data_IF_878365269737
#
_entry.id   IF_878365269737
#
_cell.length_a   1.000
_cell.length_b   1.000
_cell.length_c   1.000
_cell.angle_alpha   90.00
_cell.angle_beta   90.00
_cell.angle_gamma   90.00
#
_symmetry.space_group_name_H-M   'P 1'
#
loop_
_entity.id
_entity.type
_entity.pdbx_description
1 polymer ?
#
# COMPACT_ATOMS: atom_id res chain seq x y z
N UNK A 1 1.87 -12.73 27.60
CA UNK A 1 -0.08 -11.82 27.21
C UNK A 1 0.33 -11.78 26.81
N UNK A 2 -1.52 -12.44 26.61
CA UNK A 2 -2.25 -11.99 25.58
C UNK A 2 -2.59 -10.59 24.75
N UNK A 3 -2.85 -10.60 23.78
CA UNK A 3 -3.30 -9.05 23.09
C UNK A 3 -3.98 -9.42 21.90
N UNK A 4 -4.95 -8.82 22.18
CA UNK A 4 -5.71 -8.31 20.64
C UNK A 4 -5.28 -7.64 19.62
N UNK A 5 -5.09 -7.81 18.73
CA UNK A 5 -4.43 -6.99 17.70
C UNK A 5 -5.68 -6.85 16.68
N UNK A 6 -6.08 -5.73 16.33
CA UNK A 6 -6.50 -5.27 14.96
C UNK A 6 -5.84 -5.32 13.87
N UNK A 7 -6.42 -5.72 12.72
CA UNK A 7 -5.71 -6.09 11.66
C UNK A 7 -6.35 -5.13 10.03
N UNK A 8 -5.65 -4.48 9.97
CA UNK A 8 -6.51 -3.70 8.33
C UNK A 8 -6.14 -4.62 6.86
N UNK A 9 -4.57 -4.80 7.13
CA UNK A 9 -4.14 -6.02 6.16
C UNK A 9 -2.92 -6.54 6.47
N UNK A 10 -2.43 -7.22 5.59
CA UNK A 10 -1.26 -8.15 5.99
C UNK A 10 -0.04 -7.26 5.61
N UNK A 11 -0.06 -6.49 5.01
CA UNK A 11 1.41 -5.94 4.95
C UNK A 11 1.46 -5.31 6.78
N UNK A 12 1.01 -4.59 7.27
CA UNK A 12 1.02 -3.57 8.15
C UNK A 12 1.06 -4.78 9.63
N UNK A 13 0.12 -5.91 9.51
CA UNK A 13 0.68 -7.29 10.08
C UNK A 13 1.51 -7.36 10.08
N UNK A 14 2.52 -7.40 9.46
CA UNK A 14 4.17 -8.59 9.50
C UNK A 14 5.06 -7.56 10.53
N UNK A 15 5.19 -6.56 10.67
CA UNK A 15 5.91 -5.82 11.28
C UNK A 15 5.03 -5.91 12.92
N UNK A 16 3.64 -5.43 13.00
CA UNK A 16 3.28 -5.60 14.21
C UNK A 16 2.98 -6.39 14.74
N UNK A 17 2.87 -7.64 14.26
CA UNK A 17 2.75 -9.20 14.54
C UNK A 17 4.74 -9.65 15.73
N UNK A 18 5.43 -9.13 14.73
CA UNK A 18 6.80 -9.50 14.68
C UNK A 18 7.15 -8.84 16.17
N UNK A 19 7.15 -7.35 16.24
CA UNK A 19 7.76 -6.65 17.07
C UNK A 19 6.58 -7.08 18.95
N UNK A 20 5.41 -7.27 18.25
CA UNK A 20 4.84 -7.66 19.33
C UNK A 20 5.09 -9.08 20.13
N UNK A 21 6.04 -9.89 19.33
CA UNK A 21 6.25 -11.22 19.94
C UNK A 21 7.54 -10.99 20.41
N UNK A 22 8.29 -10.03 19.95
CA UNK A 22 9.57 -9.42 20.27
C UNK A 22 9.32 -8.99 21.70
N UNK A 23 8.53 -8.42 21.59
CA UNK A 23 8.36 -7.75 23.11
C UNK A 23 7.50 -8.92 24.43
N UNK A 24 7.65 -10.15 23.72
CA UNK A 24 6.56 -11.12 24.82
C UNK A 24 5.16 -11.00 24.90
N UNK A 25 4.92 -10.66 24.04
CA UNK A 25 3.09 -10.72 23.69
C UNK A 25 2.76 -11.89 22.98
N UNK A 26 1.68 -12.58 23.22
CA UNK A 26 0.88 -13.58 22.15
C UNK A 26 -0.09 -12.46 21.16
N UNK A 27 -0.12 -12.19 19.87
CA UNK A 27 -0.75 -11.75 19.09
C UNK A 27 -2.01 -12.64 18.96
N UNK A 28 -2.78 -11.98 19.00
CA UNK A 28 -4.31 -12.95 18.55
C UNK A 28 -5.15 -12.08 17.31
N UNK A 29 -4.97 -12.20 16.52
CA UNK A 29 -5.07 -11.26 15.22
C UNK A 29 -6.70 -11.19 15.34
N UNK A 30 -6.95 -9.89 14.70
CA UNK A 30 -8.34 -9.42 14.47
C UNK A 30 -8.49 -9.05 13.10
N UNK A 31 -8.71 -9.85 11.94
CA UNK A 31 -9.04 -9.16 10.96
C UNK A 31 -10.59 -8.15 10.66
N UNK A 32 -10.58 -6.71 10.40
CA UNK A 32 -11.89 -6.01 10.59
C UNK A 32 -11.60 -4.54 9.78
N UNK A 33 -11.82 -4.40 8.65
CA UNK A 33 -11.66 -3.44 7.76
C UNK A 33 -12.78 -3.28 6.86
N UNK A 34 -14.19 -2.61 7.36
CA UNK A 34 -15.19 -2.82 6.29
C UNK A 34 -15.50 -1.85 5.23
N UNK A 35 -14.39 -0.42 4.91
CA UNK A 35 -13.91 0.16 4.33
C UNK A 35 -13.37 -0.41 3.07
N UNK A 36 -13.29 -1.59 3.07
CA UNK A 36 -12.39 -2.04 1.86
C UNK A 36 -13.32 -2.34 0.33
N UNK A 37 -12.94 -1.64 -0.24
CA UNK A 37 -13.78 -1.00 -2.24
C UNK A 37 -12.54 -1.84 -2.51
N UNK A 38 -13.15 -2.83 -3.99
CA UNK A 38 -14.01 -3.15 -4.05
C UNK A 38 -14.27 -5.25 -3.19
N UNK A 39 -15.14 -5.72 -3.21
CA UNK A 39 -14.87 -6.74 -2.49
C UNK A 39 -13.70 -7.71 -2.80
N UNK A 40 -13.38 -7.74 -4.13
CA UNK A 40 -12.37 -8.26 -4.43
C UNK A 40 -10.97 -8.10 -3.75
N UNK A 41 -10.67 -6.47 -3.23
CA UNK A 41 -9.85 -6.20 -2.75
C UNK A 41 -10.23 -7.01 -1.28
N UNK A 42 -10.86 -6.65 -0.76
CA UNK A 42 -11.42 -7.51 0.49
C UNK A 42 -11.21 -8.76 0.40
N UNK A 43 -11.55 -9.54 -0.40
CA UNK A 43 -11.07 -11.16 -0.31
C UNK A 43 -9.70 -11.36 -0.52
N UNK A 44 -8.71 -10.54 -1.01
CA UNK A 44 -7.40 -10.40 -1.46
C UNK A 44 -6.38 -9.67 -0.40
N UNK A 45 -6.72 -9.02 0.40
CA UNK A 45 -6.50 -8.49 1.44
C UNK A 45 -6.65 -9.26 3.02
N UNK A 46 -7.37 -10.12 2.85
CA UNK A 46 -8.39 -11.28 4.03
C UNK A 46 -7.28 -12.35 3.15
N UNK A 47 -7.29 -12.80 2.22
CA UNK A 47 -6.17 -14.03 2.17
C UNK A 47 -4.81 -13.83 2.39
N UNK A 48 -4.18 -12.74 1.84
CA UNK A 48 -2.94 -12.67 2.59
C UNK A 48 -2.35 -12.78 3.87
N UNK A 49 -3.78 -12.29 4.98
CA UNK A 49 -3.73 -12.35 6.25
C UNK A 49 -3.91 -14.24 6.43
N UNK A 50 -5.01 -14.61 5.96
CA UNK A 50 -4.73 -16.19 6.33
C UNK A 50 -3.67 -16.37 5.86
N UNK A 51 -3.32 -16.11 4.86
CA UNK A 51 -1.67 -17.14 4.84
C UNK A 51 -0.27 -16.80 5.50
N UNK A 52 -0.56 -15.07 6.31
CA UNK A 52 0.13 -15.57 7.13
C UNK A 52 0.08 -16.10 8.72
N UNK A 53 -1.41 -16.28 8.77
CA UNK A 53 -1.65 -17.19 9.56
C UNK A 53 -1.40 -18.48 9.81
N UNK A 54 -1.31 -19.52 8.19
CA UNK A 54 -0.98 -20.83 7.91
C UNK A 54 0.69 -20.72 8.20
N UNK A 55 1.22 -19.46 8.09
CA UNK A 55 2.64 -19.89 7.94
C UNK A 55 3.51 -20.13 9.26
N UNK A 56 2.60 -18.90 10.49
CA UNK A 56 3.19 -18.10 11.52
C UNK A 56 2.38 -18.80 12.97
N UNK A 57 0.98 -19.36 12.37
CA UNK A 57 0.56 -20.34 13.31
C UNK A 57 -0.13 -19.45 14.64
N UNK A 58 -0.38 -18.17 13.79
CA UNK A 58 -1.33 -17.41 15.08
C UNK A 58 -2.67 -17.77 14.69
N UNK A 59 -3.57 -17.17 16.03
CA UNK A 59 -4.61 -17.30 15.74
C UNK A 59 -5.41 -15.94 14.96
N UNK A 60 -6.55 -16.40 14.41
CA UNK A 60 -7.38 -15.38 13.59
C UNK A 60 -8.49 -15.39 13.36
N UNK A 61 -9.36 -14.19 14.12
CA UNK A 61 -10.34 -13.79 13.84
C UNK A 61 -11.12 -13.08 12.52
N UNK A 62 -12.33 -13.18 12.09
CA UNK A 62 -12.63 -12.61 10.95
C UNK A 62 -14.02 -11.65 11.69
N UNK A 63 -13.54 -10.21 11.12
CA UNK A 63 -15.23 -9.27 11.30
C UNK A 63 -15.31 -8.92 9.98
N UNK A 64 -16.80 -8.91 10.27
CA UNK A 64 -17.68 -8.67 9.23
C UNK A 64 -17.04 -7.87 8.34
N UNK A 65 -17.97 -7.90 7.09
CA UNK A 65 -17.39 -7.04 5.73
C UNK A 65 -18.47 -6.22 6.03
N UNK A 66 -18.41 -5.62 6.39
CA UNK A 66 -19.91 -3.90 6.24
C UNK A 66 -19.46 -2.78 5.80
N UNK A 67 -19.49 -3.14 4.42
CA UNK A 67 -19.07 -1.62 3.81
C UNK A 67 -19.91 -0.27 4.06
N UNK A 68 -21.20 -1.03 4.10
CA UNK A 68 -22.41 0.39 3.94
C UNK A 68 -22.53 0.81 5.76
N UNK A 69 -21.66 0.10 6.51
CA UNK A 69 -22.21 0.53 8.44
C UNK A 69 -20.69 1.62 8.06
N UNK A 70 -19.38 1.21 7.07
CA UNK A 70 -18.49 2.37 6.80
C UNK A 70 -19.25 3.60 6.23
N UNK A 71 -19.85 3.54 5.22
CA UNK A 71 -20.40 4.47 4.34
C UNK A 71 -21.25 5.00 5.02
N UNK A 72 -22.56 5.17 5.85
CA UNK A 72 -23.31 5.68 6.80
C UNK A 72 -22.55 6.47 7.82
N UNK A 73 -21.41 5.78 8.49
CA UNK A 73 -20.43 6.22 9.16
C UNK A 73 -19.49 8.06 9.23
N UNK A 74 -19.62 7.92 7.65
CA UNK A 74 -18.80 8.87 6.89
C UNK A 74 -19.66 9.50 6.41
N UNK A 75 -21.12 9.23 6.28
CA UNK A 75 -22.12 10.64 5.57
C UNK A 75 -23.09 10.40 6.87
N UNK A 76 -22.74 10.23 7.63
CA UNK A 76 -23.25 10.98 9.55
C UNK A 76 -22.51 11.83 9.95
N UNK A 77 -21.25 12.19 9.56
CA UNK A 77 -20.08 13.32 10.15
C UNK A 77 -20.96 14.71 9.23
N UNK A 78 -20.08 15.59 9.90
CA UNK A 78 -21.16 16.77 10.02
C UNK A 78 -20.06 18.01 8.60
N UNK A 79 -19.57 17.07 7.97
CA UNK A 79 -18.89 17.36 6.58
C UNK A 79 -18.86 16.39 5.42
N UNK A 80 -19.57 17.16 4.15
CA UNK A 80 -19.89 16.34 3.49
C UNK A 80 -18.58 16.16 2.84
N UNK A 81 -18.62 14.47 1.90
CA UNK A 81 -18.27 13.98 0.47
C UNK A 81 -17.08 14.60 -0.23
N UNK A 82 -16.25 15.04 0.20
CA UNK A 82 -15.04 15.59 -0.70
C UNK A 82 -14.05 14.17 -0.99
N UNK A 83 -13.74 14.59 -1.77
CA UNK A 83 -12.65 13.19 -3.16
C UNK A 83 -11.35 12.73 -2.13
N UNK A 84 -10.34 14.05 -1.58
CA UNK A 84 -9.34 13.86 -1.62
C UNK A 84 -9.11 13.93 0.02
N UNK A 85 -7.77 13.57 0.52
CA UNK A 85 -7.50 13.10 2.38
C UNK A 85 -7.19 14.66 2.51
N UNK A 86 -7.24 15.63 1.78
CA UNK A 86 -6.60 17.23 1.93
C UNK A 86 -8.35 17.73 2.28
N UNK A 87 -9.16 17.81 1.88
CA UNK A 87 -10.43 18.24 2.27
C UNK A 87 -10.89 17.48 2.68
N UNK A 88 -11.07 16.41 3.12
CA UNK A 88 -11.65 15.35 4.23
C UNK A 88 -10.82 14.88 5.27
N UNK A 89 -10.02 15.09 6.08
CA UNK A 89 -9.23 14.69 7.46
C UNK A 89 -10.50 13.93 8.06
N UNK A 90 -11.43 14.40 8.63
CA UNK A 90 -12.18 14.22 9.44
C UNK A 90 -12.59 12.30 8.87
N UNK A 91 -12.78 12.18 7.60
CA UNK A 91 -13.28 11.00 7.21
C UNK A 91 -12.25 9.60 7.58
N UNK A 92 -10.82 10.44 7.41
CA UNK A 92 -9.70 9.49 7.96
C UNK A 92 -9.22 9.36 9.44
N UNK A 93 -10.06 9.76 10.42
CA UNK A 93 -10.58 9.72 11.83
C UNK A 93 -11.54 8.29 11.84
N UNK A 94 -12.68 9.03 11.25
CA UNK A 94 -13.97 8.44 11.36
C UNK A 94 -13.95 7.20 10.95
N UNK A 95 -13.16 6.56 10.20
CA UNK A 95 -12.30 5.47 9.26
C UNK A 95 -11.97 4.58 10.62
N UNK A 96 -11.13 5.43 11.39
CA UNK A 96 -9.98 4.56 12.20
C UNK A 96 -11.14 4.28 13.72
N UNK A 97 -11.57 5.63 13.94
CA UNK A 97 -12.35 5.57 15.04
C UNK A 97 -13.68 4.19 15.23
N UNK A 98 -14.29 4.04 13.57
CA UNK A 98 -15.17 2.97 13.36
C UNK A 98 -14.49 1.31 13.50
N UNK A 99 -13.20 1.02 13.36
CA UNK A 99 -12.79 0.20 13.72
C UNK A 99 -11.87 -0.17 15.05
N UNK A 100 -11.57 0.85 15.54
CA UNK A 100 -11.60 0.32 17.15
C UNK A 100 -12.10 0.42 18.02
N UNK A 101 -13.80 1.41 17.56
CA UNK A 101 -14.70 1.23 18.15
C UNK A 101 -14.84 -0.54 18.27
N UNK A 102 -15.41 -1.19 16.91
CA UNK A 102 -15.29 -2.82 16.60
C UNK A 102 -14.42 -3.47 17.04
N UNK A 103 -12.97 -3.33 17.28
CA UNK A 103 -11.90 -3.90 18.07
C UNK A 103 -12.21 -4.13 19.41
N UNK A 104 -12.02 -2.72 20.06
CA UNK A 104 -12.17 -3.07 21.41
C UNK A 104 -13.74 -3.42 22.12
N UNK A 105 -14.81 -3.60 21.34
CA UNK A 105 -16.49 -4.21 21.62
C UNK A 105 -15.68 -5.77 21.72
N UNK A 106 -15.15 -6.18 20.12
CA UNK A 106 -14.47 -7.77 20.19
C UNK A 106 -13.50 -8.00 21.24
N UNK A 107 -12.49 -7.29 21.39
CA UNK A 107 -11.90 -7.87 22.68
C UNK A 107 -12.45 -7.74 23.90
N UNK A 108 -13.18 -7.06 24.21
CA UNK A 108 -14.30 -7.15 25.69
C UNK A 108 -14.97 -8.33 25.73
N UNK A 109 -15.75 -8.45 24.45
CA UNK A 109 -16.27 -9.95 24.27
C UNK A 109 -16.14 -11.00 24.63
N UNK A 110 -14.65 -11.05 24.04
CA UNK A 110 -13.67 -12.28 24.10
C UNK A 110 -12.47 -12.42 25.47
N UNK A 111 -12.93 -11.42 26.54
CA UNK A 111 -12.31 -10.99 27.70
C UNK A 111 -11.26 -10.80 27.19
N UNK A 112 -10.45 -9.95 26.56
CA UNK A 112 -8.97 -9.45 26.68
C UNK A 112 -8.92 -8.18 27.28
N UNK A 113 -8.29 -8.12 28.38
CA UNK A 113 -7.48 -7.22 29.13
C UNK A 113 -6.64 -6.33 28.18
N UNK A 114 -6.27 -6.57 27.30
CA UNK A 114 -5.44 -5.06 26.43
C UNK A 114 -5.67 -5.50 24.51
N UNK A 115 -5.98 -4.73 24.05
CA UNK A 115 -6.03 -4.14 22.06
C UNK A 115 -4.77 -3.77 21.76
N UNK A 116 -4.54 -4.12 20.69
CA UNK A 116 -3.74 -2.83 19.74
C UNK A 116 -4.40 -2.70 18.24
N UNK A 117 -3.62 -2.26 17.31
CA UNK A 117 -3.74 -1.60 15.96
C UNK A 117 -2.72 -1.79 15.03
N UNK A 118 -2.70 -2.49 14.29
CA UNK A 118 -1.99 -2.70 13.34
C UNK A 118 -1.72 -0.76 12.53
N UNK A 119 -2.65 -0.23 12.58
CA UNK A 119 -2.87 1.10 12.13
C UNK A 119 -1.49 2.02 12.48
N UNK A 120 -1.03 1.34 13.59
CA UNK A 120 0.44 2.06 14.17
C UNK A 120 1.35 1.89 13.06
N UNK A 121 1.68 0.77 12.22
CA UNK A 121 2.42 0.58 10.67
C UNK A 121 1.81 1.45 9.52
N UNK A 122 1.14 1.81 9.77
CA UNK A 122 0.66 2.33 8.64
C UNK A 122 1.31 4.15 8.40
N UNK A 123 2.32 3.98 7.57
CA UNK A 123 2.70 5.74 7.20
C UNK A 123 1.35 6.71 6.87
N UNK A 124 0.21 6.12 6.73
CA UNK A 124 -0.54 6.92 6.07
C UNK A 124 -1.46 6.97 7.23
N UNK A 125 -1.77 6.99 8.62
CA UNK A 125 -2.30 6.95 9.53
C UNK A 125 -2.03 8.01 11.04
N UNK A 126 -2.61 8.88 11.03
CA UNK A 126 -2.02 9.59 12.46
C UNK A 126 -2.08 9.07 13.59
N UNK A 127 -0.72 9.25 14.42
CA UNK A 127 -0.33 8.57 15.70
C UNK A 127 -1.26 8.83 16.91
N UNK A 128 -1.56 10.55 16.64
CA UNK A 128 -2.04 11.00 17.58
C UNK A 128 -3.65 11.24 17.33
N UNK A 129 -4.20 11.07 16.47
CA UNK A 129 -5.37 10.93 16.15
C UNK A 129 -5.82 9.43 16.95
N UNK A 130 -5.30 8.22 16.64
CA UNK A 130 -5.62 7.02 16.81
C UNK A 130 -5.57 7.23 18.17
N UNK A 131 -4.52 7.69 18.94
CA UNK A 131 -4.23 7.94 20.38
C UNK A 131 -5.15 8.40 21.25
N UNK A 132 -5.92 9.81 20.58
CA UNK A 132 -7.35 10.63 20.69
C UNK A 132 -8.60 9.55 20.74
N UNK A 133 -8.79 8.59 19.70
CA UNK A 133 -9.63 7.85 20.14
C UNK A 133 -9.34 7.00 21.03
N UNK A 134 -8.37 6.13 21.16
CA UNK A 134 -8.67 5.18 21.85
C UNK A 134 -8.79 5.88 23.52
N UNK A 135 -8.37 7.10 23.87
CA UNK A 135 -7.87 7.51 25.32
C UNK A 135 -9.53 7.80 25.16
N UNK A 136 -10.26 8.38 24.58
CA UNK A 136 -11.91 8.34 24.52
C UNK A 136 -12.74 7.31 25.03
N UNK A 137 -12.22 6.32 23.93
CA UNK A 137 -12.94 4.57 24.35
C UNK A 137 -12.34 3.83 25.31
N UNK A 138 -11.33 4.78 26.06
CA UNK A 138 -10.76 3.70 27.07
C UNK A 138 -11.35 4.26 28.51
N UNK A 139 -11.78 5.31 28.81
CA UNK A 139 -12.64 5.86 29.18
C UNK A 139 -13.59 4.70 30.68
N UNK A 140 -13.83 3.72 29.59
CA UNK A 140 -14.69 2.26 30.31
C UNK A 140 -13.36 1.50 30.67
N UNK A 141 -13.31 1.01 31.68
CA UNK A 141 -12.20 -0.01 32.70
C UNK A 141 -11.98 -1.62 31.67
N UNK A 142 -12.70 -1.74 30.74
CA UNK A 142 -12.65 -3.64 30.73
C UNK A 142 -11.62 -3.61 29.92
N UNK A 143 -10.94 -2.89 28.71
CA UNK A 143 -10.08 -3.08 28.14
C UNK A 143 -9.28 -2.05 27.49
N UNK A 144 -7.98 -2.16 28.04
CA UNK A 144 -7.09 -1.20 27.47
C UNK A 144 -6.59 -0.95 26.48
N UNK A 145 -6.03 0.22 25.64
CA UNK A 145 -5.30 0.10 24.63
C UNK A 145 -4.25 0.27 24.54
N UNK A 146 -2.75 -0.69 24.10
CA UNK A 146 -1.47 -1.09 24.12
C UNK A 146 -1.02 0.10 22.84
N UNK A 147 -0.32 1.46 23.04
CA UNK A 147 0.03 1.95 21.89
C UNK A 147 1.40 1.31 21.74
N UNK A 148 1.88 0.89 20.45
CA UNK A 148 3.20 0.66 20.17
C UNK A 148 3.41 1.18 19.29
N UNK A 149 4.60 1.66 18.49
CA UNK A 149 5.30 2.54 17.19
C UNK A 149 5.86 1.51 16.73
N UNK A 150 5.11 0.72 15.93
CA UNK A 150 5.29 -0.04 15.11
C UNK A 150 6.02 0.31 13.45
N UNK A 151 6.20 1.80 13.49
CA UNK A 151 7.46 2.57 12.60
C UNK A 151 8.67 2.42 12.88
N UNK A 152 8.94 2.26 14.07
CA UNK A 152 10.65 2.61 15.19
C UNK A 152 11.39 1.65 14.72
N UNK A 153 12.62 1.61 14.65
CA UNK A 153 13.80 0.75 14.50
C UNK A 153 13.64 -0.42 13.57
N UNK A 154 14.12 0.63 12.38
CA UNK A 154 13.53 0.04 10.99
C UNK A 154 12.13 -0.81 10.81
N UNK A 155 11.24 -0.63 11.27
CA UNK A 155 10.18 -1.24 10.95
C UNK A 155 9.89 -1.57 10.08
N UNK A 156 9.83 -0.32 9.20
CA UNK A 156 9.43 -0.32 7.60
C UNK A 156 9.96 -0.54 6.72
N UNK A 157 11.70 -1.22 6.62
CA UNK A 157 12.11 -1.93 6.56
C UNK A 157 12.03 -3.19 6.50
N UNK A 158 11.88 -3.89 7.95
CA UNK A 158 10.99 -4.67 8.45
C UNK A 158 9.96 -5.52 7.64
N UNK A 159 9.08 -4.86 7.27
CA UNK A 159 7.94 -5.14 6.81
C UNK A 159 8.05 -4.93 5.41
N UNK A 160 8.83 -3.96 5.10
CA UNK A 160 9.50 -4.47 3.01
C UNK A 160 10.19 -5.75 2.88
N UNK A 161 10.93 -6.08 3.92
CA UNK A 161 11.38 -7.24 4.02
C UNK A 161 10.71 -8.31 4.07
N UNK A 162 9.75 -8.66 4.92
CA UNK A 162 8.80 -9.84 4.98
C UNK A 162 7.70 -9.84 4.26
N UNK A 163 7.14 -8.73 3.52
CA UNK A 163 6.61 -9.15 2.51
C UNK A 163 6.78 -9.49 1.38
N UNK A 164 8.41 -9.05 0.73
CA UNK A 164 9.17 -10.21 -0.23
C UNK A 164 9.57 -11.36 -0.31
N UNK A 165 9.73 -11.27 1.61
CA UNK A 165 10.36 -12.99 1.59
C UNK A 165 8.73 -13.63 1.79
N UNK A 166 7.73 -13.56 2.14
CA UNK A 166 6.74 -14.07 1.79
C UNK A 166 5.28 -13.59 0.72
N UNK A 167 6.26 -13.36 -0.48
CA UNK A 167 5.65 -12.58 -1.37
C UNK A 167 4.39 -12.01 -0.76
N UNK A 168 4.28 -11.03 -0.49
CA UNK A 168 2.84 -10.95 0.38
C UNK A 168 2.25 -9.72 -0.84
N UNK A 169 0.97 -9.83 -1.05
CA UNK A 169 0.55 -8.56 -1.83
C UNK A 169 0.76 -7.50 -1.64
N UNK A 170 0.72 -6.38 -2.00
CA UNK A 170 1.13 -4.67 -1.32
C UNK A 170 -0.14 -4.49 -2.04
N UNK A 171 -0.60 -3.48 -1.66
CA UNK A 171 -2.07 -2.55 -1.68
C UNK A 171 -1.13 -0.98 -2.28
N UNK A 172 -1.66 -0.33 -3.77
CA UNK A 172 -1.65 0.84 -3.61
C UNK A 172 -2.19 1.83 -3.52
N UNK A 173 -3.21 1.64 -2.40
CA UNK A 173 -4.19 2.68 -1.71
C UNK A 173 -4.71 1.96 -0.43
N UNK A 174 -5.35 2.47 0.18
CA UNK A 174 -5.71 2.55 1.44
C UNK A 174 -7.01 1.45 1.92
N UNK A 175 -7.56 0.94 0.78
CA UNK A 175 -8.39 0.22 0.95
C UNK A 175 -10.04 0.98 0.51
N UNK A 176 -10.34 2.61 0.73
CA UNK A 176 -11.94 2.66 0.43
C UNK A 176 -11.93 3.14 -0.62
N UNK A 177 -13.24 3.20 -1.39
CA UNK A 177 -13.46 3.82 -2.34
C UNK A 177 -13.34 5.64 -2.82
N UNK A 178 -13.11 6.16 -1.76
CA UNK A 178 -12.30 7.80 -2.08
C UNK A 178 -10.64 7.59 -2.58
N UNK A 179 -10.48 6.95 -1.22
CA UNK A 179 -8.47 6.36 -2.19
C UNK A 179 -8.04 5.69 -3.02
N UNK A 180 -9.46 5.00 -3.73
CA UNK A 180 -9.54 3.98 -4.89
C UNK A 180 -9.34 5.09 -5.81
N UNK A 181 -10.26 6.08 -5.99
CA UNK A 181 -10.71 7.52 -6.94
C UNK A 181 -9.12 8.47 -7.26
N UNK A 182 -8.86 8.68 -5.66
CA UNK A 182 -7.57 9.47 -6.03
C UNK A 182 -6.46 8.87 -6.01
N UNK A 183 -6.22 7.37 -6.12
CA UNK A 183 -5.24 6.89 -7.20
C UNK A 183 -5.57 6.83 -8.24
N UNK A 184 -6.25 6.31 -8.82
CA UNK A 184 -7.27 6.88 -10.32
C UNK A 184 -6.70 8.32 -10.89
N UNK A 185 -6.86 8.89 -10.03
CA UNK A 185 -7.01 10.48 -10.63
C UNK A 185 -5.53 10.72 -10.66
N UNK A 186 -4.40 10.65 -9.63
CA UNK A 186 -3.28 10.93 -9.22
C UNK A 186 -2.56 10.18 -10.76
N UNK A 187 -2.80 8.67 -10.93
CA UNK A 187 -2.55 7.77 -12.02
C UNK A 187 -2.67 8.45 -13.62
N UNK A 188 -4.03 8.90 -13.49
CA UNK A 188 -3.80 9.64 -14.83
C UNK A 188 -3.66 11.24 -15.17
N UNK A 189 -3.52 11.84 -13.77
CA UNK A 189 -2.47 12.74 -14.29
C UNK A 189 -0.88 12.96 -14.19
N UNK A 190 -0.20 11.71 -14.25
CA UNK A 190 0.74 11.22 -14.01
C UNK A 190 0.64 10.73 -15.47
N UNK A 191 -0.34 9.73 -16.06
CA UNK A 191 -0.58 9.72 -17.59
C UNK A 191 0.02 10.54 -18.39
N UNK A 192 -0.99 11.81 -18.03
CA UNK A 192 -1.27 13.00 -19.07
C UNK A 192 -0.02 13.41 -19.17
N UNK A 193 0.76 14.23 -17.66
CA UNK A 193 2.35 14.69 -17.66
C UNK A 193 2.90 14.11 -18.59
N UNK A 194 3.20 12.44 -18.38
CA UNK A 194 4.18 11.58 -19.28
C UNK A 194 4.22 12.12 -20.25
N UNK A 195 3.24 11.81 -20.98
CA UNK A 195 2.42 11.81 -22.35
C UNK A 195 2.99 13.14 -23.15
N UNK A 196 3.00 14.29 -22.40
CA UNK A 196 3.28 15.52 -22.80
C UNK A 196 4.73 15.89 -22.79
N UNK A 197 5.25 15.53 -21.67
CA UNK A 197 6.96 15.75 -21.05
C UNK A 197 7.37 14.95 -22.87
N UNK A 198 6.71 13.62 -23.17
CA UNK A 198 7.48 12.83 -24.47
C UNK A 198 6.98 13.58 -25.70
N UNK A 199 5.97 14.33 -25.88
CA UNK A 199 5.76 15.13 -26.97
C UNK A 199 6.92 16.14 -26.59
N UNK A 200 7.05 16.82 -25.85
CA UNK A 200 8.39 17.87 -26.17
C UNK A 200 9.86 17.09 -26.64
N UNK A 201 9.77 15.81 -25.98
CA UNK A 201 11.14 15.17 -26.97
C UNK A 201 11.40 14.58 -28.02
N UNK A 202 9.94 14.00 -28.31
CA UNK A 202 9.77 12.83 -29.71
C UNK A 202 8.87 13.97 -30.84
N UNK A 203 7.93 14.90 -30.64
CA UNK A 203 7.13 15.25 -30.68
C UNK A 203 5.65 14.36 -30.65
N UNK A 204 4.88 14.92 -31.59
CA UNK A 204 3.55 14.03 -31.18
C UNK A 204 2.97 12.88 -31.76
N UNK A 205 3.57 12.99 -33.03
CA UNK A 205 3.55 11.23 -33.71
C UNK A 205 4.51 10.05 -33.66
N UNK A 206 5.31 10.38 -33.12
CA UNK A 206 6.38 9.54 -32.59
C UNK A 206 5.82 9.47 -30.67
N UNK A 207 4.83 10.18 -29.78
CA UNK A 207 4.76 9.92 -29.16
C UNK A 207 3.53 9.06 -29.14
N UNK A 208 2.24 9.19 -29.82
CA UNK A 208 1.54 8.50 -30.14
C UNK A 208 1.77 7.40 -30.42
N UNK A 209 2.93 6.92 -31.38
CA UNK A 209 3.53 5.29 -31.61
C UNK A 209 3.92 4.77 -30.80
N UNK A 210 4.61 5.23 -29.61
CA UNK A 210 5.68 4.36 -28.33
C UNK A 210 4.37 4.36 -26.98
N UNK A 211 3.87 5.59 -26.80
CA UNK A 211 3.42 5.58 -25.65
C UNK A 211 1.89 4.58 -25.35
N UNK A 212 1.97 3.39 -26.66
CA UNK A 212 1.26 2.10 -25.89
C UNK A 212 2.19 1.46 -25.08
N UNK A 213 3.56 1.63 -25.29
CA UNK A 213 4.50 1.02 -24.02
C UNK A 213 4.48 1.31 -22.92
N UNK A 214 3.38 2.63 -22.59
CA UNK A 214 3.39 3.30 -20.87
C UNK A 214 3.19 2.56 -20.12
N UNK A 215 4.06 2.08 -18.89
CA UNK A 215 3.83 1.01 -17.76
C UNK A 215 3.56 -0.21 -18.28
N UNK A 216 4.76 -0.51 -19.50
CA UNK A 216 4.48 -1.94 -20.07
C UNK A 216 5.15 -2.67 -19.17
N UNK A 217 4.61 -4.34 -18.82
CA UNK A 217 5.28 -5.23 -18.03
C UNK A 217 6.92 -5.33 -18.44
N UNK A 218 6.84 -5.84 -19.65
CA UNK A 218 8.10 -6.51 -20.80
C UNK A 218 8.74 -5.54 -22.18
N UNK A 219 9.45 -4.38 -21.79
CA UNK A 219 9.75 -3.67 -23.00
C UNK A 219 11.04 -4.26 -23.67
N UNK A 220 10.76 -4.57 -24.66
CA UNK A 220 11.77 -4.93 -25.33
C UNK A 220 12.98 -3.93 -26.49
N UNK A 221 14.01 -3.80 -26.44
CA UNK A 221 15.20 -3.26 -27.24
C UNK A 221 15.72 -4.19 -27.90
N UNK A 222 15.40 -4.02 -29.70
CA UNK A 222 15.22 -2.91 -30.23
C UNK A 222 14.18 -3.34 -30.63
N UNK A 223 13.22 -4.11 -30.27
CA UNK A 223 11.76 -4.95 -31.02
C UNK A 223 10.50 -3.53 -31.18
N UNK A 224 10.50 -3.56 -29.55
CA UNK A 224 9.30 -2.14 -28.85
C UNK A 224 9.99 -1.03 -29.70
N UNK A 225 10.87 -0.83 -29.12
CA UNK A 225 11.67 0.16 -29.27
C UNK A 225 12.79 0.29 -30.00
N UNK A 226 12.96 1.03 -31.31
CA UNK A 226 14.47 0.91 -32.01
C UNK A 226 15.23 1.47 -31.51
N UNK A 227 16.62 1.21 -32.13
CA UNK A 227 18.17 1.24 -31.30
C UNK A 227 18.32 2.97 -31.80
N UNK A 228 18.33 3.38 -32.96
CA UNK A 228 18.06 4.70 -33.41
C UNK A 228 17.25 6.10 -33.07
N UNK A 229 16.26 4.91 -32.36
CA UNK A 229 15.48 5.84 -31.26
C UNK A 229 16.35 6.77 -30.06
N UNK A 230 16.57 5.26 -29.59
CA UNK A 230 17.49 6.08 -27.99
C UNK A 230 18.62 6.28 -28.71
N UNK A 231 19.46 6.45 -29.72
CA UNK A 231 20.74 7.14 -30.08
C UNK A 231 19.93 8.48 -30.17
N UNK A 232 19.08 8.72 -30.60
CA UNK A 232 18.55 10.36 -30.52
C UNK A 232 18.45 11.06 -29.28
N UNK A 233 17.58 10.35 -28.33
CA UNK A 233 16.45 10.99 -27.44
C UNK A 233 17.26 10.61 -26.08
N UNK A 234 18.17 9.23 -25.96
CA UNK A 234 18.59 8.70 -24.93
C UNK A 234 17.87 7.75 -24.26
N UNK A 235 18.10 7.49 -23.15
CA UNK A 235 17.07 6.64 -21.94
C UNK A 235 15.98 7.71 -21.48
N UNK A 236 15.57 9.02 -21.88
CA UNK A 236 14.99 9.89 -21.76
C UNK A 236 13.37 9.40 -22.09
N UNK A 237 13.28 8.61 -23.20
CA UNK A 237 12.27 7.64 -23.97
C UNK A 237 11.73 6.78 -22.11
N UNK A 238 12.67 6.00 -21.89
CA UNK A 238 12.11 5.13 -21.12
C UNK A 238 11.68 5.79 -19.41
N UNK A 239 12.12 6.94 -18.99
CA UNK A 239 11.76 8.15 -17.99
C UNK A 239 10.23 8.23 -17.82
N UNK A 240 10.02 8.48 -18.88
CA UNK A 240 8.21 8.56 -19.69
C UNK A 240 7.56 7.73 -19.45
N UNK A 241 8.09 6.67 -20.36
CA UNK A 241 7.41 5.20 -20.66
C UNK A 241 7.03 4.10 -19.17
N UNK A 242 8.28 4.07 -18.42
CA UNK A 242 8.42 3.42 -16.83
C UNK A 242 8.19 2.14 -17.20
N UNK A 243 8.51 1.15 -18.01
CA UNK A 243 8.00 -0.19 -18.11
C UNK A 243 9.00 -1.01 -16.92
N UNK A 244 8.06 -1.45 -16.08
CA UNK A 244 8.98 -2.96 -15.58
C UNK A 244 9.61 -3.35 -15.75
N UNK A 245 10.54 -4.02 -16.51
CA UNK A 245 11.39 -4.56 -16.97
C UNK A 245 11.56 -4.48 -18.30
N UNK A 246 13.19 -3.87 -18.46
CA UNK A 246 13.45 -3.85 -19.86
C UNK A 246 14.88 -4.33 -20.47
N UNK A 247 14.41 -5.30 -21.39
CA UNK A 247 15.03 -6.51 -22.03
C UNK A 247 15.96 -5.51 -23.00
N UNK A 248 17.29 -5.52 -23.15
CA UNK A 248 17.66 -4.88 -24.22
C UNK A 248 18.97 -5.24 -24.61
N UNK A 249 19.21 -5.55 -25.88
CA UNK A 249 20.48 -5.89 -26.53
C UNK A 249 22.04 -5.59 -25.86
N UNK A 250 22.85 -6.75 -25.43
CA UNK A 250 23.99 -5.90 -24.91
C UNK A 250 24.67 -5.05 -26.27
N UNK A 251 24.75 -5.33 -27.01
CA UNK A 251 25.86 -3.64 -28.05
C UNK A 251 24.43 -2.67 -27.66
N UNK A 252 23.80 -2.71 -27.99
CA UNK A 252 23.11 -1.31 -27.57
C UNK A 252 23.54 -0.62 -26.54
N UNK A 253 23.21 -1.82 -25.07
CA UNK A 253 22.85 -1.36 -23.89
C UNK A 253 24.50 -0.69 -23.31
N UNK A 254 25.51 -1.25 -24.33
CA UNK A 254 26.86 -0.58 -24.05
C UNK A 254 27.23 1.07 -24.26
N UNK A 255 26.31 1.06 -25.35
CA UNK A 255 26.38 2.79 -25.35
C UNK A 255 25.59 3.46 -24.63
N UNK A 256 24.78 2.94 -23.51
CA UNK A 256 24.36 3.95 -22.26
C UNK A 256 24.93 3.22 -21.02
N UNK A 257 26.06 2.80 -21.02
CA UNK A 257 26.91 2.51 -19.64
C UNK A 257 26.37 1.29 -19.49
N UNK A 258 25.50 0.12 -20.01
CA UNK A 258 24.33 -0.53 -18.86
C UNK A 258 25.38 -2.00 -19.65
N UNK A 259 26.09 -2.14 -17.83
CA UNK A 259 27.08 -3.67 -18.47
C UNK A 259 26.47 -4.90 -17.91
N UNK A 260 25.40 -4.59 -17.15
CA UNK A 260 25.42 -5.98 -16.45
C UNK A 260 23.47 -5.94 -16.33
N UNK A 261 22.84 -7.34 -15.93
CA UNK A 261 21.66 -7.46 -15.41
C UNK A 261 21.29 -7.13 -14.34
N UNK A 262 20.66 -5.87 -13.77
CA UNK A 262 20.86 -5.06 -12.96
C UNK A 262 19.58 -4.14 -12.50
N UNK A 263 19.05 -3.67 -11.60
CA UNK A 263 18.38 -2.42 -11.33
C UNK A 263 19.34 -0.88 -11.89
N UNK A 264 19.31 -0.49 -12.65
CA UNK A 264 19.31 0.82 -13.19
C UNK A 264 18.42 2.13 -13.03
N UNK A 265 19.47 3.20 -12.57
CA UNK A 265 18.71 4.47 -12.34
C UNK A 265 18.19 5.09 -13.62
N UNK A 266 16.91 5.55 -13.83
CA UNK A 266 17.21 5.87 -15.35
C UNK A 266 16.52 7.29 -14.93
N UNK A 267 16.91 8.45 -14.77
CA UNK A 267 16.65 9.41 -13.87
C UNK A 267 16.30 9.67 -12.92
N UNK A 268 14.56 9.69 -12.27
CA UNK A 268 14.39 10.07 -11.13
C UNK A 268 13.39 8.51 -10.44
N UNK A 269 14.10 7.43 -11.23
CA UNK A 269 13.72 6.25 -10.93
C UNK A 269 14.35 5.17 -11.33
N UNK A 270 14.07 3.98 -10.76
CA UNK A 270 14.84 2.67 -10.93
C UNK A 270 14.04 1.11 -11.87
N UNK A 271 14.99 1.37 -13.03
CA UNK A 271 14.54 0.37 -14.07
C UNK A 271 15.21 -1.16 -13.42
N UNK A 272 14.51 -2.27 -13.85
CA UNK A 272 15.11 -3.10 -13.67
C UNK A 272 15.37 -3.74 -15.40
N UNK A 273 17.10 -3.68 -15.55
CA UNK A 273 17.52 -4.05 -17.11
C UNK A 273 17.78 -5.45 -17.30
N UNK A 274 17.40 -6.35 -18.17
CA UNK A 274 18.41 -7.43 -18.17
C UNK A 274 19.04 -7.45 -19.52
N UNK A 275 19.72 -7.66 -19.77
CA UNK A 275 20.72 -7.87 -20.81
C UNK A 275 20.69 -9.31 -21.54
N UNK A 276 20.41 -9.24 -22.95
CA UNK A 276 20.62 -10.52 -23.65
C UNK A 276 21.50 -10.35 -25.13
#
# INVERSE_FOLDING_TARGET
>A
MKIFLHVCCAPDLTVSYKKLVEQGYEPIVFFYNPNIYPLQEYSKRLNEVKKLSNIWGFQLYEGDYEPDKFLERIKGGKNSLTANKEESPERCYECMKLRLEKTKTEAKRLNFSIYSTTLLASPRKSHSDILEITDNLDKEESSTFKYINFRSNNGVHMAAQICKTYNIYRQNYCGCSFSLDESKRYEEQSKQKNYKSLVEILGEELTQKYFKYYKKDLLRIPQDIPAKLLEKVGLKILKYLKPQIILIKKEIAQDFNILTSSRYKIDNWKGKVILW
#
